data_IF_400057211808
#
_entry.id   IF_400057211808
#
_cell.length_a   1.000
_cell.length_b   1.000
_cell.length_c   1.000
_cell.angle_alpha   90.00
_cell.angle_beta   90.00
_cell.angle_gamma   90.00
#
_symmetry.space_group_name_H-M   'P 1'
#
loop_
_entity.id
_entity.type
_entity.pdbx_description
1 polymer ?
#
# COMPACT_ATOMS: atom_id res chain seq x y z
N UNK A 1 -68.58 61.75 -32.89
CA UNK A 1 -70.14 61.70 -32.45
C UNK A 1 -70.34 59.64 -32.76
N UNK A 2 -70.93 59.07 -31.92
CA UNK A 2 -71.33 57.59 -31.35
C UNK A 2 -70.59 56.52 -32.11
N UNK A 3 -70.10 55.76 -31.03
CA UNK A 3 -70.72 54.83 -30.28
C UNK A 3 -71.03 53.21 -30.95
N UNK A 4 -70.55 52.50 -29.76
CA UNK A 4 -70.93 50.93 -30.03
C UNK A 4 -70.79 49.93 -30.72
N UNK A 5 -70.32 48.65 -30.72
CA UNK A 5 -69.97 47.48 -29.43
C UNK A 5 -69.76 46.32 -30.40
N UNK A 6 -68.82 45.75 -30.07
CA UNK A 6 -68.57 44.22 -29.48
C UNK A 6 -68.61 43.43 -30.93
N UNK A 7 -67.19 42.33 -30.59
CA UNK A 7 -67.15 40.98 -31.66
C UNK A 7 -66.33 40.24 -31.14
N UNK A 8 -66.35 39.66 -30.34
CA UNK A 8 -65.60 38.75 -29.52
C UNK A 8 -65.09 37.98 -30.50
N UNK A 9 -63.53 37.23 -30.60
CA UNK A 9 -62.79 36.54 -31.24
C UNK A 9 -61.66 36.08 -30.92
N UNK A 10 -61.50 34.80 -30.18
CA UNK A 10 -60.72 33.52 -29.83
C UNK A 10 -59.74 34.27 -29.39
N UNK A 11 -59.31 33.33 -28.46
CA UNK A 11 -57.92 32.49 -28.28
C UNK A 11 -57.99 31.47 -26.68
N UNK A 12 -57.92 29.94 -27.26
CA UNK A 12 -57.86 28.84 -26.53
C UNK A 12 -56.29 28.98 -25.80
N UNK A 13 -55.67 29.34 -25.34
CA UNK A 13 -54.87 29.04 -24.43
C UNK A 13 -54.34 27.52 -24.32
N UNK A 14 -53.53 26.90 -25.03
CA UNK A 14 -52.89 25.59 -25.13
C UNK A 14 -51.77 26.18 -24.33
N UNK A 15 -51.61 25.47 -22.26
CA UNK A 15 -50.61 25.60 -21.32
C UNK A 15 -49.81 24.21 -22.18
N UNK A 16 -48.93 24.66 -22.58
CA UNK A 16 -47.39 23.69 -22.54
C UNK A 16 -46.86 23.48 -21.42
N UNK A 17 -47.06 22.67 -20.73
CA UNK A 17 -46.29 22.51 -19.18
C UNK A 17 -44.67 22.33 -19.71
N UNK A 18 -43.87 22.96 -20.26
CA UNK A 18 -42.17 22.16 -19.89
C UNK A 18 -42.27 21.39 -18.50
N UNK A 19 -42.11 20.38 -18.60
CA UNK A 19 -41.38 19.72 -17.43
C UNK A 19 -40.02 19.43 -17.67
N UNK A 20 -39.44 20.27 -17.37
CA UNK A 20 -38.09 20.30 -16.92
C UNK A 20 -37.66 19.22 -15.71
N UNK A 21 -37.12 17.47 -16.44
CA UNK A 21 -36.93 16.58 -15.83
C UNK A 21 -35.31 16.73 -15.16
N UNK A 22 -34.98 17.25 -13.88
CA UNK A 22 -33.19 17.47 -14.08
C UNK A 22 -32.93 16.02 -13.50
N UNK A 23 -32.30 15.43 -14.51
CA UNK A 23 -31.88 14.21 -14.16
C UNK A 23 -30.35 14.49 -13.48
N UNK A 24 -30.24 14.41 -12.30
CA UNK A 24 -28.98 14.61 -11.57
C UNK A 24 -28.37 13.24 -11.69
N UNK A 25 -27.09 13.28 -12.48
CA UNK A 25 -26.48 12.05 -13.08
C UNK A 25 -25.55 12.16 -11.39
N UNK A 26 -25.46 11.46 -10.60
CA UNK A 26 -24.47 11.05 -9.56
C UNK A 26 -23.29 10.39 -9.86
N UNK A 27 -22.40 11.28 -10.19
CA UNK A 27 -21.33 10.36 -10.74
C UNK A 27 -20.19 9.60 -9.14
N UNK A 28 -20.77 8.16 -9.39
CA UNK A 28 -20.26 7.92 -7.97
C UNK A 28 -18.38 7.74 -8.56
N UNK A 29 -17.90 8.47 -7.64
CA UNK A 29 -16.58 8.55 -7.88
C UNK A 29 -16.02 7.37 -7.29
N UNK A 30 -16.24 6.41 -8.05
CA UNK A 30 -15.18 5.21 -7.85
C UNK A 30 -14.02 5.47 -7.76
N UNK A 31 -13.08 5.24 -5.83
CA UNK A 31 -12.15 5.56 -5.59
C UNK A 31 -10.99 4.36 -6.14
N UNK A 32 -10.57 5.00 -7.66
CA UNK A 32 -9.56 4.52 -8.67
C UNK A 32 -7.91 3.86 -8.07
N UNK A 33 -7.18 3.29 -8.17
CA UNK A 33 -6.36 2.64 -7.41
C UNK A 33 -5.01 3.96 -7.95
N UNK A 34 -4.04 4.33 -7.45
CA UNK A 34 -3.48 5.43 -7.41
C UNK A 34 -2.24 4.47 -7.77
N UNK A 35 -1.95 4.36 -8.96
CA UNK A 35 -0.81 3.39 -9.40
C UNK A 35 0.73 4.07 -8.41
N UNK A 36 1.31 2.77 -8.02
CA UNK A 36 2.88 3.14 -7.58
C UNK A 36 3.75 2.30 -8.16
N UNK A 37 4.74 2.56 -8.81
CA UNK A 37 5.89 1.92 -9.59
C UNK A 37 7.14 2.61 -9.21
N UNK A 38 8.33 1.85 -9.05
CA UNK A 38 9.41 2.03 -8.65
C UNK A 38 10.27 1.69 -9.96
N UNK A 39 10.72 2.93 -10.80
CA UNK A 39 11.26 3.12 -11.63
C UNK A 39 13.41 3.07 -11.60
N UNK A 40 13.93 2.78 -12.51
CA UNK A 40 15.04 2.51 -12.55
C UNK A 40 15.23 3.94 -12.12
N UNK A 41 16.59 5.08 -12.08
CA UNK A 41 16.96 6.33 -12.36
C UNK A 41 18.10 6.49 -12.48
N UNK A 42 18.87 6.54 -13.40
CA UNK A 42 20.30 6.63 -13.38
C UNK A 42 21.07 5.17 -12.66
N UNK A 43 21.74 5.42 -11.37
CA UNK A 43 22.13 4.63 -10.36
C UNK A 43 21.30 4.10 -9.74
N UNK A 44 20.10 4.33 -9.43
CA UNK A 44 19.10 4.37 -8.42
C UNK A 44 17.69 4.27 -9.46
N UNK A 45 16.86 4.54 -7.84
CA UNK A 45 15.65 4.23 -8.24
C UNK A 45 14.73 5.62 -7.75
N UNK A 46 13.46 5.55 -8.40
CA UNK A 46 12.46 6.42 -7.79
C UNK A 46 11.49 5.37 -7.49
N UNK A 47 10.70 5.96 -6.49
CA UNK A 47 8.94 5.90 -6.45
C UNK A 47 8.36 6.61 -7.20
N UNK A 48 7.67 6.37 -7.49
CA UNK A 48 6.04 6.98 -8.79
C UNK A 48 5.01 6.60 -7.57
N UNK A 49 4.40 8.02 -8.19
CA UNK A 49 2.54 7.51 -7.42
C UNK A 49 2.14 8.12 -8.58
N UNK A 50 0.62 7.86 -9.30
CA UNK A 50 0.12 8.23 -10.18
C UNK A 50 0.92 8.89 -11.24
N UNK A 51 2.00 8.99 -12.08
CA UNK A 51 2.98 9.37 -12.88
C UNK A 51 3.84 10.37 -11.91
N UNK A 52 3.90 11.01 -10.55
CA UNK A 52 4.44 11.37 -10.03
C UNK A 52 5.70 11.24 -9.23
N UNK A 53 6.76 12.11 -9.14
CA UNK A 53 8.01 11.16 -8.55
C UNK A 53 7.53 11.22 -6.79
N UNK A 54 7.56 10.28 -6.17
CA UNK A 54 6.74 10.02 -4.68
C UNK A 54 8.27 10.16 -3.57
N UNK A 55 8.33 10.92 -2.57
CA UNK A 55 9.56 10.71 -1.29
C UNK A 55 8.48 10.48 -0.27
N UNK A 56 9.14 9.45 0.45
CA UNK A 56 8.35 9.17 1.75
C UNK A 56 8.55 9.44 2.41
N UNK A 57 7.83 10.35 3.85
CA UNK A 57 8.16 11.07 5.13
C UNK A 57 7.44 10.41 5.88
N UNK A 58 7.62 9.32 6.44
CA UNK A 58 6.80 8.13 6.56
C UNK A 58 7.25 8.25 8.27
N UNK A 59 5.49 8.18 8.97
CA UNK A 59 5.72 7.40 10.19
C UNK A 59 5.04 5.99 10.93
N UNK A 60 5.51 5.10 11.78
CA UNK A 60 5.08 4.27 12.04
C UNK A 60 3.42 4.28 12.81
N UNK A 61 2.85 3.16 12.29
CA UNK A 61 1.20 3.32 13.02
C UNK A 61 0.31 4.01 12.56
N UNK A 62 -0.61 4.65 13.41
CA UNK A 62 -1.53 5.78 12.70
C UNK A 62 -1.94 6.47 13.66
N UNK A 63 -1.76 7.11 14.78
CA UNK A 63 -2.03 8.23 16.07
C UNK A 63 -1.55 9.00 15.63
N UNK A 64 -2.69 10.26 15.51
CA UNK A 64 -2.23 11.66 15.46
C UNK A 64 -1.84 12.34 14.11
N UNK A 65 -2.78 11.31 12.63
CA UNK A 65 -2.66 11.81 11.19
C UNK A 65 -2.20 13.60 11.26
N UNK A 66 -3.74 14.18 11.83
CA UNK A 66 -3.28 15.71 11.62
C UNK A 66 -1.79 16.06 12.21
N UNK A 67 -1.51 15.70 13.18
CA UNK A 67 0.13 15.92 13.44
C UNK A 67 1.11 15.62 12.64
N UNK A 68 1.08 14.54 12.16
CA UNK A 68 1.96 14.13 11.14
C UNK A 68 2.00 14.85 9.98
N UNK A 69 0.57 15.02 9.27
CA UNK A 69 0.68 16.45 7.93
C UNK A 69 0.95 17.55 8.51
N UNK A 70 0.68 18.47 10.11
CA UNK A 70 1.49 19.48 10.35
C UNK A 70 2.77 19.74 10.32
N UNK A 71 3.66 18.44 10.87
CA UNK A 71 5.09 18.01 10.46
C UNK A 71 5.77 18.17 9.82
N UNK A 72 4.88 17.74 8.14
CA UNK A 72 5.03 17.30 6.92
C UNK A 72 5.47 16.08 6.55
N UNK A 73 4.77 15.41 7.06
CA UNK A 73 4.53 13.83 6.66
C UNK A 73 3.52 13.11 5.83
N UNK A 74 3.91 12.76 5.12
CA UNK A 74 2.93 12.10 4.30
C UNK A 74 2.58 10.25 3.70
N UNK A 75 3.10 9.68 5.19
CA UNK A 75 2.80 8.28 4.86
C UNK A 75 3.19 7.63 6.07
N UNK A 76 2.21 6.57 6.29
CA UNK A 76 2.18 5.53 7.68
C UNK A 76 2.69 4.24 7.04
N UNK A 77 2.96 3.59 8.32
CA UNK A 77 3.59 2.09 7.85
C UNK A 77 2.43 1.66 8.96
N UNK A 78 1.81 0.06 8.86
CA UNK A 78 0.84 -0.55 9.29
C UNK A 78 1.65 -2.22 9.61
N UNK A 79 0.93 -2.99 10.24
CA UNK A 79 1.50 -4.25 10.72
C UNK A 79 0.46 -5.21 10.28
N UNK A 80 -0.51 -4.73 10.10
CA UNK A 80 -2.08 -5.92 9.62
C UNK A 80 -2.63 -4.70 9.00
N UNK A 81 -3.41 -5.66 8.08
CA UNK A 81 -4.14 -4.75 7.09
C UNK A 81 -5.77 -3.88 7.89
N UNK A 82 -5.82 -3.23 7.35
CA UNK A 82 -6.89 -2.13 7.99
C UNK A 82 -7.51 -1.51 6.89
N UNK A 83 -9.31 -1.46 6.44
CA UNK A 83 -9.38 -0.51 5.93
C UNK A 83 -10.06 0.71 6.00
N UNK A 84 -10.01 0.62 7.60
CA UNK A 84 -10.52 2.11 8.52
C UNK A 84 -9.08 2.65 8.04
N UNK A 85 -8.00 2.02 8.37
CA UNK A 85 -6.57 2.94 8.60
C UNK A 85 -6.46 3.48 7.21
N UNK A 86 -6.67 2.63 5.75
CA UNK A 86 -6.49 3.40 4.99
C UNK A 86 -7.78 4.56 4.67
N UNK A 87 -9.01 4.36 4.62
CA UNK A 87 -10.24 5.34 4.90
C UNK A 87 -9.71 6.82 5.47
N UNK A 88 -8.95 6.38 6.73
CA UNK A 88 -8.56 7.64 7.79
C UNK A 88 -7.42 8.29 6.67
N UNK A 89 -6.22 7.55 6.13
CA UNK A 89 -5.18 8.32 5.93
C UNK A 89 -5.86 8.55 4.57
N UNK A 90 -6.88 8.73 4.15
CA UNK A 90 -7.37 9.26 2.77
C UNK A 90 -7.45 10.54 2.88
N UNK A 91 -8.61 10.23 4.29
CA UNK A 91 -9.12 11.91 4.97
C UNK A 91 -8.16 12.69 4.87
N UNK A 92 -6.78 12.17 5.45
CA UNK A 92 -5.34 12.66 5.44
C UNK A 92 -5.07 13.27 4.31
N UNK A 93 -5.09 13.01 3.51
CA UNK A 93 -3.87 13.00 2.34
C UNK A 93 -2.64 12.08 2.37
N UNK A 94 -3.08 11.00 3.44
CA UNK A 94 -2.06 10.57 3.58
C UNK A 94 -1.84 8.94 2.76
N UNK A 95 -0.19 8.48 2.61
CA UNK A 95 -0.38 7.01 1.93
C UNK A 95 0.01 5.99 3.37
N UNK A 96 -0.76 4.68 2.60
CA UNK A 96 -0.04 3.48 3.81
C UNK A 96 0.54 2.60 3.08
N UNK A 97 1.89 2.61 3.75
CA UNK A 97 2.27 0.83 3.35
C UNK A 97 1.77 0.05 4.46
N UNK A 98 0.75 -1.25 3.43
CA UNK A 98 -0.21 -1.72 4.57
C UNK A 98 0.63 -2.82 4.63
N UNK A 99 0.34 -3.13 6.00
CA UNK A 99 0.82 -4.38 6.72
C UNK A 99 0.23 -5.81 6.25
N UNK A 100 0.85 -6.90 5.71
CA UNK A 100 0.02 -7.80 5.67
C UNK A 100 1.04 -9.26 6.70
N UNK A 101 0.39 -9.48 8.28
CA UNK A 101 0.27 -10.15 8.86
C UNK A 101 1.42 -11.54 8.64
N UNK A 102 2.47 -12.10 8.47
CA UNK A 102 2.48 -13.25 7.90
C UNK A 102 2.74 -14.10 9.07
N UNK A 103 3.08 -15.65 9.67
CA UNK A 103 3.55 -15.96 10.67
C UNK A 103 4.99 -16.20 10.55
N UNK A 104 5.50 -16.05 12.07
CA UNK A 104 6.65 -15.44 12.53
C UNK A 104 7.45 -17.25 13.39
N UNK A 105 8.26 -17.77 12.56
CA UNK A 105 9.12 -19.20 13.20
C UNK A 105 9.10 -18.92 15.03
N UNK A 106 9.76 -17.62 15.29
CA UNK A 106 9.92 -17.36 16.62
C UNK A 106 9.17 -17.58 17.17
N UNK A 107 7.86 -17.52 16.95
CA UNK A 107 6.16 -17.38 17.58
C UNK A 107 5.59 -18.64 17.48
N UNK A 108 6.31 -19.91 17.02
CA UNK A 108 5.92 -21.46 16.74
C UNK A 108 5.33 -21.51 15.66
N UNK A 109 5.38 -20.49 14.58
CA UNK A 109 4.72 -21.04 12.72
C UNK A 109 5.63 -21.61 12.60
N UNK A 110 4.80 -22.94 11.53
CA UNK A 110 5.48 -23.50 11.38
C UNK A 110 5.02 -23.85 9.32
N UNK A 111 6.19 -23.44 8.98
CA UNK A 111 5.70 -22.98 7.15
C UNK A 111 5.95 -24.31 6.56
N UNK A 112 6.16 -25.57 7.31
CA UNK A 112 5.86 -27.13 6.81
C UNK A 112 4.30 -27.56 6.98
N UNK A 113 3.18 -26.70 7.48
CA UNK A 113 2.03 -27.04 8.47
C UNK A 113 1.22 -26.62 7.22
N UNK A 114 1.15 -27.08 6.04
CA UNK A 114 0.15 -26.85 4.78
C UNK A 114 -1.26 -26.03 5.22
N UNK A 115 -1.82 -26.65 6.41
CA UNK A 115 -3.51 -26.07 6.74
C UNK A 115 -2.88 -24.46 7.09
N UNK A 116 -2.11 -24.44 7.83
CA UNK A 116 -1.78 -23.03 8.74
C UNK A 116 -1.37 -22.09 7.64
N UNK A 117 -0.01 -22.54 7.02
CA UNK A 117 0.37 -21.63 5.48
C UNK A 117 -1.04 -21.42 4.55
N UNK A 118 -1.99 -21.96 4.27
CA UNK A 118 -3.23 -22.16 3.34
C UNK A 118 -4.23 -21.14 4.26
N UNK A 119 -4.14 -20.81 5.71
CA UNK A 119 -4.97 -20.10 6.34
C UNK A 119 -4.55 -18.62 5.94
N UNK A 120 -3.30 -18.33 6.51
CA UNK A 120 -2.67 -17.59 6.31
C UNK A 120 -2.95 -17.02 4.82
N UNK A 121 -2.48 -17.67 3.80
CA UNK A 121 -2.85 -17.38 2.34
C UNK A 121 -3.57 -16.71 2.16
N UNK A 122 -4.76 -17.83 2.05
CA UNK A 122 -6.31 -16.53 2.19
C UNK A 122 -7.37 -15.47 2.78
N UNK A 123 -6.12 -15.43 3.48
CA UNK A 123 -6.47 -14.35 4.92
C UNK A 123 -5.64 -13.24 4.03
N UNK A 124 -4.33 -13.13 3.79
CA UNK A 124 -3.82 -12.17 3.01
C UNK A 124 -4.13 -12.00 1.63
N UNK A 125 -4.94 -12.81 0.73
CA UNK A 125 -5.40 -12.72 -0.25
C UNK A 125 -6.37 -11.72 -0.14
N UNK A 126 -7.44 -12.32 0.71
CA UNK A 126 -9.08 -11.57 0.81
C UNK A 126 -8.52 -10.05 1.70
N UNK A 127 -7.64 -9.85 2.38
CA UNK A 127 -7.09 -8.40 2.67
C UNK A 127 -6.77 -7.37 0.98
N UNK A 128 -5.48 -7.88 0.56
CA UNK A 128 -5.21 -7.57 -1.04
C UNK A 128 -6.78 -7.29 -1.64
N UNK A 129 -7.67 -8.02 -1.99
CA UNK A 129 -8.60 -7.58 -2.64
C UNK A 129 -9.58 -7.07 -2.23
N UNK A 130 -10.05 -6.29 -0.87
CA UNK A 130 -10.21 -5.67 -0.06
C UNK A 130 -9.41 -4.27 -0.60
N UNK A 131 -8.62 -3.84 -0.64
CA UNK A 131 -7.59 -3.19 -0.58
C UNK A 131 -6.57 -2.01 -1.68
N UNK A 132 -7.03 -3.00 -2.81
CA UNK A 132 -6.21 -2.98 -3.90
C UNK A 132 -6.36 -1.85 -4.62
N UNK A 133 -7.89 -1.71 -4.40
CA UNK A 133 -8.17 -0.38 -5.37
C UNK A 133 -8.16 0.97 -4.43
N UNK A 134 -7.96 1.07 -3.06
CA UNK A 134 -8.04 2.23 -2.21
C UNK A 134 -6.87 3.01 -2.71
N UNK A 135 -7.24 4.81 -3.16
CA UNK A 135 -6.14 5.70 -3.39
C UNK A 135 -5.19 6.00 -2.02
N UNK A 136 -5.13 5.39 -1.19
CA UNK A 136 -4.20 5.92 0.07
C UNK A 136 -3.15 4.52 0.23
N UNK A 137 -3.58 3.93 -0.66
CA UNK A 137 -2.22 2.42 -0.53
C UNK A 137 -1.04 3.07 -1.44
N UNK A 138 -0.21 2.43 -0.75
CA UNK A 138 1.32 2.63 -1.08
C UNK A 138 2.04 1.46 -2.07
N UNK A 139 2.02 0.78 -0.87
CA UNK A 139 2.41 -0.40 -1.09
C UNK A 139 2.25 -1.50 -0.25
N UNK A 140 2.28 -2.94 -0.18
CA UNK A 140 1.82 -4.38 0.52
C UNK A 140 3.30 -4.34 1.45
N UNK A 141 3.14 -5.00 2.52
CA UNK A 141 4.26 -5.00 3.78
C UNK A 141 3.81 -6.64 3.34
N UNK A 142 4.52 -7.71 2.89
CA UNK A 142 4.21 -9.08 3.51
C UNK A 142 5.58 -9.13 4.98
N UNK A 143 4.85 -9.21 5.94
CA UNK A 143 5.24 -9.65 7.34
C UNK A 143 6.13 -8.56 7.66
N UNK A 144 7.05 -8.96 8.80
CA UNK A 144 8.11 -8.26 9.82
C UNK A 144 9.15 -9.36 10.37
N UNK A 145 9.95 -8.95 9.69
CA UNK A 145 11.01 -9.60 10.67
C UNK A 145 10.81 -10.99 10.77
N UNK A 146 10.53 -11.59 9.68
CA UNK A 146 10.18 -13.07 9.61
C UNK A 146 11.32 -14.40 10.24
N UNK A 147 12.78 -13.45 9.62
CA UNK A 147 13.71 -14.37 10.05
C UNK A 147 14.31 -13.79 10.79
N UNK A 148 13.95 -12.63 12.28
CA UNK A 148 14.70 -12.58 13.11
C UNK A 148 14.53 -14.12 14.02
N UNK A 149 15.29 -14.83 14.33
CA UNK A 149 15.40 -15.54 15.56
C UNK A 149 15.13 -17.22 15.39
N UNK A 150 14.60 -16.90 13.64
CA UNK A 150 14.78 -17.99 13.03
C UNK A 150 15.69 -19.34 12.42
N UNK A 151 16.03 -20.69 12.48
CA UNK A 151 16.35 -21.32 11.62
C UNK A 151 17.43 -21.10 10.64
N UNK A 152 18.06 -21.56 9.95
CA UNK A 152 18.45 -20.62 8.13
C UNK A 152 17.03 -21.78 7.22
N UNK A 153 16.88 -23.04 7.98
CA UNK A 153 16.05 -23.54 7.22
C UNK A 153 14.22 -23.24 7.17
N UNK A 154 13.97 -22.58 7.96
CA UNK A 154 12.97 -21.88 9.05
C UNK A 154 12.81 -20.49 8.12
N UNK A 155 13.68 -20.15 7.56
CA UNK A 155 13.71 -18.73 7.33
C UNK A 155 14.01 -18.84 5.30
N UNK A 156 14.36 -19.95 4.94
CA UNK A 156 14.26 -19.87 3.74
C UNK A 156 12.79 -20.97 3.46
N UNK A 157 12.48 -21.74 3.81
CA UNK A 157 10.62 -21.96 3.83
C UNK A 157 10.29 -20.43 4.17
N UNK A 158 9.93 -19.85 5.19
CA UNK A 158 9.28 -18.68 4.83
C UNK A 158 9.54 -17.42 3.35
N UNK A 159 10.75 -17.51 2.88
CA UNK A 159 10.85 -17.00 1.75
C UNK A 159 10.47 -17.52 0.78
N UNK A 160 10.68 -18.65 0.62
CA UNK A 160 9.70 -19.56 -0.55
C UNK A 160 8.16 -19.18 -0.28
N UNK A 161 7.91 -19.20 0.48
CA UNK A 161 6.34 -19.01 0.85
C UNK A 161 5.73 -17.67 0.84
N UNK A 162 6.67 -16.76 1.37
CA UNK A 162 6.52 -15.51 0.36
C UNK A 162 6.55 -14.99 -0.77
N UNK A 163 7.45 -15.72 -1.57
CA UNK A 163 7.66 -15.05 -3.35
C UNK A 163 6.64 -15.93 -3.56
N UNK A 164 5.95 -17.13 -3.65
CA UNK A 164 4.45 -17.27 -3.87
C UNK A 164 3.69 -16.44 -3.48
N UNK A 165 3.17 -15.88 -2.94
CA UNK A 165 2.57 -14.58 -1.85
C UNK A 165 2.59 -13.86 -2.78
N UNK A 166 3.88 -12.76 -2.95
CA UNK A 166 4.16 -12.21 -3.96
C UNK A 166 3.62 -12.22 -5.25
N UNK A 167 4.11 -13.25 -6.09
CA UNK A 167 3.33 -13.50 -7.09
C UNK A 167 1.99 -13.55 -7.26
N UNK A 168 1.34 -14.17 -6.33
CA UNK A 168 -0.42 -14.25 -5.92
C UNK A 168 -0.85 -12.22 -6.03
N UNK A 169 -0.23 -11.98 -4.81
CA UNK A 169 -0.66 -10.55 -4.89
C UNK A 169 -0.73 -9.38 -6.40
N UNK A 170 0.50 -9.64 -6.60
CA UNK A 170 0.79 -9.07 -7.81
C UNK A 170 -0.37 -9.82 -9.28
N UNK A 171 -0.47 -10.53 -9.11
CA UNK A 171 -1.46 -11.24 -10.31
C UNK A 171 -3.01 -10.60 -9.33
N UNK A 172 -3.31 -10.53 -8.39
CA UNK A 172 -4.63 -9.98 -7.84
C UNK A 172 -4.28 -8.05 -8.14
N UNK A 173 -3.42 -7.32 -7.67
CA UNK A 173 -3.14 -5.86 -7.58
C UNK A 173 -1.74 -5.54 -8.39
N UNK A 174 -1.94 -5.25 -10.12
CA UNK A 174 -0.86 -4.57 -10.58
C UNK A 174 -0.72 -3.40 -10.25
N UNK A 175 -1.17 -2.59 -9.77
CA UNK A 175 -0.87 -1.33 -9.43
C UNK A 175 -0.33 -1.11 -7.89
N UNK A 176 0.16 -2.02 -7.38
CA UNK A 176 1.05 -1.93 -5.95
C UNK A 176 2.17 -2.17 -5.96
N UNK A 177 3.44 -2.18 -5.63
CA UNK A 177 4.68 -2.62 -5.25
C UNK A 177 4.70 -3.72 -4.21
N UNK A 178 5.07 -4.63 -3.98
CA UNK A 178 5.38 -5.79 -3.24
C UNK A 178 6.56 -5.89 -2.59
N UNK A 179 6.49 -5.51 -0.98
CA UNK A 179 7.83 -5.87 -0.14
C UNK A 179 8.30 -6.48 0.76
N UNK A 180 8.81 -6.96 1.74
CA UNK A 180 9.48 -7.16 3.15
C UNK A 180 9.86 -6.75 3.69
N UNK A 181 9.72 -6.97 5.53
CA UNK A 181 10.25 -5.82 6.31
C UNK A 181 11.28 -6.33 7.10
N UNK A 182 12.78 -6.38 6.56
CA UNK A 182 13.66 -7.16 7.21
C UNK A 182 14.05 -6.22 9.33
N UNK A 183 14.73 -7.37 9.65
CA UNK A 183 15.32 -7.17 11.12
C UNK A 183 16.60 -5.75 10.98
N UNK A 184 17.20 -6.24 9.73
CA UNK A 184 18.41 -5.72 9.32
C UNK A 184 18.78 -6.54 8.08
N UNK A 185 20.13 -6.25 7.35
CA UNK A 185 20.61 -6.92 6.15
C UNK A 185 21.57 -8.50 6.30
N UNK A 186 21.65 -8.53 7.75
CA UNK A 186 22.64 -9.31 7.50
C UNK A 186 24.18 -9.71 7.37
N UNK A 187 24.88 -10.74 6.76
CA UNK A 187 25.89 -10.53 6.12
C UNK A 187 25.28 -11.40 4.99
N UNK A 188 24.49 -12.17 4.55
CA UNK A 188 24.26 -12.96 3.38
C UNK A 188 22.41 -12.91 2.71
N UNK A 189 21.86 -12.08 4.08
CA UNK A 189 20.15 -12.16 4.09
C UNK A 189 19.80 -11.55 3.13
N UNK A 190 20.46 -10.27 1.69
CA UNK A 190 19.70 -9.99 0.19
C UNK A 190 19.86 -10.93 -0.40
N UNK A 191 21.08 -11.73 -0.74
CA UNK A 191 21.47 -12.50 -1.74
C UNK A 191 20.28 -13.74 -1.51
N UNK A 192 20.07 -13.90 -0.22
CA UNK A 192 18.97 -15.09 -0.16
C UNK A 192 17.57 -14.58 -0.19
N UNK A 193 17.02 -13.45 -0.06
CA UNK A 193 15.94 -13.12 -0.68
C UNK A 193 15.89 -13.21 -2.11
N UNK A 194 17.33 -12.44 -2.89
CA UNK A 194 17.34 -12.51 -4.03
C UNK A 194 17.10 -13.82 -4.86
N UNK A 195 17.69 -15.20 -3.94
CA UNK A 195 17.68 -16.74 -4.17
C UNK A 195 16.26 -16.68 -4.00
N UNK A 196 15.66 -16.92 -2.86
CA UNK A 196 14.65 -17.68 -2.64
C UNK A 196 13.05 -16.70 -2.91
N UNK A 197 13.29 -15.58 -2.76
CA UNK A 197 12.35 -14.46 -3.08
C UNK A 197 12.29 -13.51 -3.76
N UNK A 198 12.47 -13.91 -4.87
CA UNK A 198 12.98 -12.47 -6.29
C UNK A 198 11.70 -11.74 -6.62
N UNK A 199 10.18 -12.23 -6.41
CA UNK A 199 9.18 -11.76 -6.62
C UNK A 199 8.73 -10.11 -6.06
N UNK A 200 9.53 -10.24 -4.58
CA UNK A 200 9.29 -8.30 -4.15
C UNK A 200 10.39 -7.30 -5.32
N UNK A 201 9.30 -6.68 -5.16
CA UNK A 201 9.97 -5.49 -5.61
C UNK A 201 10.78 -4.78 -5.16
N UNK A 202 10.50 -4.90 -3.85
CA UNK A 202 11.45 -4.13 -3.28
C UNK A 202 11.92 -4.39 -1.76
N UNK A 203 12.76 -4.18 -1.08
CA UNK A 203 12.73 -4.77 0.74
C UNK A 203 12.65 -3.44 1.53
N UNK A 204 11.96 -3.68 2.79
CA UNK A 204 11.94 -3.00 3.99
C UNK A 204 13.10 -3.26 5.09
N UNK A 205 13.80 -2.09 5.46
CA UNK A 205 15.16 -2.21 7.11
C UNK A 205 14.04 -2.04 7.56
N UNK A 206 14.39 -2.35 9.14
CA UNK A 206 14.38 -1.63 10.27
C UNK A 206 15.93 -1.41 11.05
N UNK A 207 15.99 -0.36 10.74
CA UNK A 207 16.97 0.43 11.06
C UNK A 207 17.75 0.98 12.56
N UNK A 208 17.93 0.03 13.59
CA UNK A 208 18.16 1.06 14.78
C UNK A 208 19.13 0.47 15.24
N UNK A 209 19.87 1.71 15.84
CA UNK A 209 21.79 1.95 16.51
C UNK A 209 22.92 1.99 15.23
N UNK A 210 22.23 0.76 13.87
CA UNK A 210 22.81 0.42 13.00
C UNK A 210 22.88 0.97 11.53
N UNK A 211 21.71 2.22 11.79
CA UNK A 211 21.60 2.34 10.89
C UNK A 211 22.86 3.34 9.77
N UNK A 212 23.89 4.02 10.48
CA UNK A 212 25.14 4.39 9.67
C UNK A 212 26.01 3.43 9.27
N UNK A 213 26.03 2.26 9.23
CA UNK A 213 26.57 0.84 8.16
C UNK A 213 25.68 0.49 7.79
N UNK A 214 25.19 0.68 7.53
CA UNK A 214 23.42 -0.11 6.58
C UNK A 214 23.85 -0.16 4.76
N UNK A 215 24.08 1.78 4.64
CA UNK A 215 24.23 1.80 3.25
C UNK A 215 25.80 0.76 2.82
N UNK A 216 26.75 0.70 3.32
CA UNK A 216 28.20 -0.28 3.15
C UNK A 216 27.67 -1.76 3.08
N UNK A 217 26.83 -2.32 3.81
CA UNK A 217 26.25 -3.54 3.81
C UNK A 217 25.23 -4.05 3.05
N UNK A 218 24.66 -3.09 2.47
CA UNK A 218 23.45 -3.39 1.41
C UNK A 218 24.40 -3.14 0.05
N UNK A 219 25.44 -2.38 -0.56
CA UNK A 219 26.25 -2.53 -1.42
C UNK A 219 27.04 -3.71 -1.33
N UNK A 220 27.95 -4.10 -0.07
CA UNK A 220 28.81 -5.39 0.05
C UNK A 220 28.08 -6.67 -0.51
N UNK A 221 26.68 -6.26 -0.22
CA UNK A 221 25.81 -8.01 -1.30
C UNK A 221 25.07 -8.09 -2.50
N UNK A 222 25.38 -6.88 -2.97
CA UNK A 222 25.40 -6.64 -4.36
C UNK A 222 23.47 -6.79 -4.47
N UNK A 223 22.54 -6.37 -3.60
CA UNK A 223 20.76 -6.89 -4.21
C UNK A 223 20.68 -5.47 -5.26
N UNK A 224 20.01 -5.97 -6.14
CA UNK A 224 20.28 -5.86 -7.54
C UNK A 224 18.78 -4.55 -7.03
N UNK A 225 18.14 -5.04 -6.36
CA UNK A 225 16.39 -4.08 -5.91
C UNK A 225 16.74 -3.04 -5.08
N UNK A 226 15.75 -2.33 -5.19
CA UNK A 226 15.90 -1.37 -4.01
C UNK A 226 15.41 -1.49 -2.58
N UNK A 227 16.07 -0.62 -1.49
CA UNK A 227 15.83 -0.46 -0.48
C UNK A 227 14.39 0.72 0.07
N UNK A 228 14.16 0.21 1.40
CA UNK A 228 13.04 1.45 2.03
C UNK A 228 13.74 1.37 3.35
N UNK A 229 14.01 2.66 4.40
CA UNK A 229 14.22 2.30 5.47
C UNK A 229 12.53 2.88 6.08
N UNK A 230 12.80 1.57 6.92
CA UNK A 230 10.64 1.28 7.37
C UNK A 230 10.30 1.26 9.06
N UNK A 231 11.48 1.43 9.21
CA UNK A 231 11.92 2.00 10.97
C UNK A 231 13.17 2.78 11.38
N UNK A 232 12.93 3.52 11.41
CA UNK A 232 14.13 4.00 12.53
C UNK A 232 13.69 5.20 13.52
N UNK A 233 14.82 5.28 14.48
CA UNK A 233 14.78 6.19 15.60
C UNK A 233 15.67 6.54 16.25
N UNK A 234 15.53 7.18 17.59
CA UNK A 234 17.07 6.65 18.84
C UNK A 234 17.15 5.48 18.78
N UNK A 235 18.21 5.61 19.46
CA UNK A 235 19.36 4.34 20.08
C UNK A 235 17.89 3.40 21.30
N UNK A 236 17.65 2.50 20.37
CA UNK A 236 17.02 1.78 20.99
C UNK A 236 17.58 0.96 22.42
N UNK A 237 16.34 0.26 23.39
CA UNK A 237 17.18 -0.40 24.63
C UNK A 237 17.23 -2.07 24.19
N UNK A 238 16.42 -2.50 23.18
CA UNK A 238 15.95 -4.00 22.16
C UNK A 238 17.07 -3.83 21.42
#
# INVERSE_FOLDING_TARGET
MNQYVTGFIKRSAKFIGLLFFLISVQISISAHAIKVEIVSKGNGYQLMRGGEPYFIKGAGGGGHLDILVKMGGNSIRTWSFSKERLDQAQQNSITVLMGHRMGKPRQGFDYRNEKSVAEMTDRILKNTMLGKDHPALLMWALGNEIELLASPEQTILAWKTMNKLAKMIKEIDGNHPVITILSGVGDSRLEDIEKYCPELDAIGINGYGSMLRLKPRILEQKYPKPYLICEFGPRGHW
#
